data_IF_937034585880
#
_entry.id   IF_937034585880
#
_cell.length_a   1.000
_cell.length_b   1.000
_cell.length_c   1.000
_cell.angle_alpha   90.00
_cell.angle_beta   90.00
_cell.angle_gamma   90.00
#
_symmetry.space_group_name_H-M   'P 1'
#
loop_
_entity.id
_entity.type
_entity.pdbx_description
1 polymer ?
#
# COMPACT_ATOMS: atom_id res chain seq x y z
N UNK A 1 -12.61 1.07 -8.74
CA UNK A 1 -13.65 1.23 -7.18
C UNK A 1 -12.37 1.94 -6.75
N UNK A 2 -11.51 2.04 -5.97
CA UNK A 2 -10.69 2.87 -5.32
C UNK A 2 -9.50 4.21 -6.48
N UNK A 3 -9.79 3.73 -7.20
CA UNK A 3 -9.17 4.87 -8.22
C UNK A 3 -9.56 5.96 -8.29
N UNK A 4 -10.80 5.53 -9.04
CA UNK A 4 -12.06 6.25 -9.23
C UNK A 4 -12.59 7.38 -8.09
N UNK A 5 -12.94 6.44 -6.94
CA UNK A 5 -13.05 7.35 -5.55
C UNK A 5 -11.94 8.09 -5.14
N UNK A 6 -10.76 7.81 -5.30
CA UNK A 6 -9.52 8.75 -4.79
C UNK A 6 -9.77 10.30 -5.71
N UNK A 7 -9.75 9.76 -7.46
CA UNK A 7 -9.90 10.72 -7.76
C UNK A 7 -11.47 12.01 -7.45
N UNK A 8 -12.37 11.42 -7.15
CA UNK A 8 -13.43 11.98 -6.70
C UNK A 8 -13.36 12.74 -5.36
N UNK A 9 -12.59 12.20 -4.24
CA UNK A 9 -12.26 12.63 -2.81
C UNK A 9 -11.10 13.57 -3.45
N UNK A 10 -10.46 13.81 -4.09
CA UNK A 10 -9.06 14.87 -4.19
C UNK A 10 -10.40 16.34 -5.52
N UNK A 11 -11.51 15.64 -5.88
CA UNK A 11 -12.02 16.70 -6.42
C UNK A 11 -13.01 17.40 -5.34
N UNK A 12 -13.52 16.87 -4.44
CA UNK A 12 -14.47 16.98 -3.34
C UNK A 12 -13.25 18.57 -2.39
N UNK A 13 -11.80 18.12 -2.18
CA UNK A 13 -11.03 18.18 -1.04
C UNK A 13 -10.59 19.88 -2.37
N UNK A 14 -11.04 20.21 -3.13
CA UNK A 14 -11.08 21.20 -3.85
C UNK A 14 -9.40 21.88 -3.78
N UNK A 15 -10.01 23.50 -3.65
CA UNK A 15 -9.13 24.05 -3.42
C UNK A 15 -8.39 23.93 -1.79
N UNK A 16 -8.89 22.83 -0.83
CA UNK A 16 -8.05 22.37 0.44
C UNK A 16 -6.68 21.23 -0.07
N UNK A 17 -6.83 21.12 -1.27
CA UNK A 17 -5.71 20.44 -1.77
C UNK A 17 -4.24 20.94 -1.61
N UNK A 18 -3.47 20.41 -0.50
CA UNK A 18 -2.05 20.96 -0.53
C UNK A 18 -0.73 20.00 -0.94
N UNK A 19 -1.21 18.50 -1.26
CA UNK A 19 -0.18 17.58 -1.86
C UNK A 19 -0.81 17.39 -3.52
N UNK A 20 0.17 16.81 -3.81
CA UNK A 20 0.36 15.76 -5.20
C UNK A 20 -0.16 14.72 -5.16
N UNK A 21 -0.57 14.30 -6.39
CA UNK A 21 -0.66 12.38 -6.16
C UNK A 21 0.16 11.78 -7.42
N UNK A 22 1.20 10.90 -7.34
CA UNK A 22 1.24 9.99 -8.28
C UNK A 22 0.47 8.69 -8.47
N UNK A 23 -0.48 8.37 -9.72
CA UNK A 23 -1.58 7.30 -9.25
C UNK A 23 -0.74 6.29 -10.46
N UNK A 24 -0.60 4.76 -10.09
CA UNK A 24 -0.08 3.97 -10.90
C UNK A 24 -1.47 3.03 -11.22
N UNK A 25 -1.77 2.70 -12.17
CA UNK A 25 -2.90 2.06 -12.05
C UNK A 25 -2.45 0.59 -12.62
N UNK A 26 -1.40 0.48 -12.54
CA UNK A 26 -0.74 -1.17 -12.62
C UNK A 26 -0.79 -1.47 -14.08
N UNK A 27 0.52 -2.36 -14.78
CA UNK A 27 0.78 -2.82 -15.85
C UNK A 27 -0.64 -3.83 -17.02
N UNK A 28 -1.49 -4.06 -16.14
CA UNK A 28 -2.66 -5.22 -16.44
C UNK A 28 -3.80 -4.53 -16.28
N UNK A 29 -4.03 -2.85 -16.27
CA UNK A 29 -4.96 -2.28 -16.18
C UNK A 29 -5.63 -2.12 -17.80
N UNK A 30 -6.84 -2.12 -17.72
CA UNK A 30 -7.36 -2.57 -19.66
C UNK A 30 -7.21 -0.74 -19.90
N UNK A 31 -6.59 -0.36 -21.24
CA UNK A 31 -6.71 0.97 -21.45
C UNK A 31 -7.84 1.74 -21.42
N UNK A 32 -8.84 1.44 -21.50
CA UNK A 32 -9.89 2.34 -21.10
C UNK A 32 -9.94 2.82 -19.64
N UNK A 33 -9.56 1.94 -18.96
CA UNK A 33 -9.37 2.53 -17.14
C UNK A 33 -8.60 3.37 -17.04
N UNK A 34 -7.43 3.97 -17.61
CA UNK A 34 -6.53 4.48 -17.67
C UNK A 34 -7.26 6.20 -18.14
N UNK A 35 -7.48 5.90 -19.34
CA UNK A 35 -7.85 6.96 -20.15
C UNK A 35 -9.39 7.26 -19.53
N UNK A 36 -10.06 6.68 -19.15
CA UNK A 36 -11.00 7.31 -17.66
C UNK A 36 -10.69 7.94 -17.38
N UNK A 37 -9.90 7.45 -15.79
CA UNK A 37 -8.80 8.04 -15.34
C UNK A 37 -8.48 9.66 -15.29
N UNK A 38 -8.11 9.53 -16.58
CA UNK A 38 -7.16 10.69 -17.14
C UNK A 38 -8.38 11.81 -16.97
N UNK A 39 -9.57 11.23 -18.07
CA UNK A 39 -10.61 12.37 -18.64
C UNK A 39 -10.83 13.22 -17.10
N UNK A 40 -11.10 11.87 -16.12
CA UNK A 40 -12.14 12.41 -14.30
C UNK A 40 -10.84 13.13 -13.86
N UNK A 41 -9.65 13.02 -13.89
CA UNK A 41 -8.47 13.63 -12.75
C UNK A 41 -8.13 15.19 -13.65
N UNK A 42 -8.51 15.64 -14.96
CA UNK A 42 -8.47 16.88 -16.03
C UNK A 42 -8.72 18.05 -14.33
N UNK A 43 -7.44 18.95 -14.39
CA UNK A 43 -7.27 19.75 -13.60
C UNK A 43 -7.09 19.71 -11.77
N UNK A 44 -7.20 18.37 -12.08
CA UNK A 44 -6.54 18.12 -10.28
C UNK A 44 -4.75 17.77 -9.86
N UNK A 45 -4.56 17.98 -8.96
CA UNK A 45 -2.70 17.42 -9.16
C UNK A 45 -2.95 16.42 -9.10
N UNK A 46 -3.12 15.29 -9.81
CA UNK A 46 -2.95 13.84 -9.66
C UNK A 46 -2.35 13.71 -11.43
N UNK A 47 -1.16 13.12 -11.02
CA UNK A 47 -0.03 12.39 -12.14
C UNK A 47 -0.20 11.13 -12.26
N UNK A 48 -1.56 10.30 -13.57
CA UNK A 48 -1.75 8.92 -13.84
C UNK A 48 -0.56 8.39 -14.56
N UNK A 49 -0.01 7.15 -14.28
CA UNK A 49 0.82 6.36 -14.88
C UNK A 49 0.45 5.14 -15.29
N UNK A 50 0.52 4.24 -16.00
CA UNK A 50 0.42 3.15 -16.16
C UNK A 50 1.30 2.13 -15.25
N UNK A 51 2.79 2.65 -14.85
CA UNK A 51 2.95 1.78 -13.90
C UNK A 51 4.61 2.70 -13.19
N UNK A 52 4.96 2.24 -12.23
CA UNK A 52 6.39 3.16 -12.14
C UNK A 52 7.21 2.29 -11.65
N UNK A 53 8.31 2.27 -12.33
CA UNK A 53 9.66 1.41 -12.39
C UNK A 53 10.54 0.78 -10.72
N UNK A 54 10.70 1.85 -10.57
CA UNK A 54 11.37 2.12 -9.29
C UNK A 54 10.03 2.35 -7.87
N UNK A 55 8.97 1.77 -7.37
CA UNK A 55 8.30 1.67 -6.35
C UNK A 55 8.53 1.79 -5.24
N UNK A 56 9.77 1.75 -5.02
CA UNK A 56 10.21 1.54 -3.96
C UNK A 56 10.69 2.98 -3.21
N UNK A 57 11.49 3.34 -4.85
CA UNK A 57 12.09 5.36 -4.26
C UNK A 57 10.60 6.00 -4.17
N UNK A 58 9.60 5.99 -4.95
CA UNK A 58 8.47 6.42 -5.02
C UNK A 58 7.80 6.30 -3.79
N UNK A 59 7.87 5.42 -2.94
CA UNK A 59 7.47 4.63 -1.50
C UNK A 59 7.89 5.87 -0.75
N UNK A 60 9.41 5.78 -1.01
CA UNK A 60 10.35 6.49 0.11
C UNK A 60 9.69 7.86 0.34
N UNK A 61 9.73 8.58 -0.73
CA UNK A 61 9.37 10.25 -1.06
C UNK A 61 7.97 10.14 -0.73
N UNK A 62 7.03 8.86 -0.43
CA UNK A 62 5.85 9.40 -0.35
C UNK A 62 5.46 10.02 1.13
N UNK A 63 4.52 11.08 1.37
CA UNK A 63 3.99 11.67 2.67
C UNK A 63 3.02 10.20 3.08
N UNK A 64 1.91 9.90 2.46
CA UNK A 64 1.36 9.09 2.45
C UNK A 64 0.98 7.72 1.37
N UNK A 65 1.21 6.40 1.34
CA UNK A 65 0.79 5.88 0.31
C UNK A 65 -0.67 5.26 0.39
N UNK A 66 -1.91 5.15 -0.76
CA UNK A 66 -3.08 4.57 -0.95
C UNK A 66 -2.70 3.29 -1.66
N UNK A 67 -3.34 1.96 -1.23
CA UNK A 67 -3.15 1.24 -1.74
C UNK A 67 -4.18 -0.34 -1.78
N UNK A 68 -4.68 -1.28 -2.03
CA UNK A 68 -5.28 -2.09 -1.65
C UNK A 68 -4.90 -3.40 -0.92
N UNK A 69 -3.91 -2.81 -0.05
CA UNK A 69 -3.12 -4.43 0.63
C UNK A 69 -2.60 -5.43 -0.33
N UNK A 70 -2.31 -4.97 -1.21
CA UNK A 70 -1.05 -5.86 -2.19
C UNK A 70 -0.20 -6.21 -1.09
N UNK A 71 0.67 -7.46 -1.18
CA UNK A 71 1.64 -8.22 0.06
C UNK A 71 2.98 -7.36 -0.64
N UNK A 72 3.39 -6.71 -1.62
CA UNK A 72 4.45 -6.35 -2.36
C UNK A 72 4.47 -4.75 -1.53
N UNK A 73 3.55 -4.11 -2.03
CA UNK A 73 3.28 -2.69 -1.59
C UNK A 73 3.33 -2.42 0.15
N UNK A 74 2.41 -3.61 0.40
CA UNK A 74 2.90 -3.44 2.10
C UNK A 74 4.43 -4.12 2.61
N UNK A 75 4.90 -4.94 1.96
CA UNK A 75 5.96 -5.57 2.52
C UNK A 75 7.16 -4.16 2.21
N UNK A 76 6.39 -3.07 1.16
CA UNK A 76 7.79 -2.25 1.15
C UNK A 76 7.39 -0.88 1.71
N UNK A 77 6.44 -0.77 2.07
CA UNK A 77 5.48 0.71 3.24
C UNK A 77 6.42 0.30 4.12
N UNK A 78 6.18 -1.54 4.68
CA UNK A 78 6.62 -1.39 6.17
C UNK A 78 8.12 -1.42 6.54
N UNK A 79 8.70 -2.10 5.27
CA UNK A 79 10.23 -1.62 5.07
C UNK A 79 10.49 -0.58 5.57
N UNK A 80 10.02 0.73 4.48
CA UNK A 80 10.43 2.25 4.88
C UNK A 80 9.82 2.93 5.64
N UNK A 81 8.85 1.85 6.41
CA UNK A 81 7.92 2.44 7.73
C UNK A 81 7.15 4.17 7.13
N UNK A 82 6.63 3.38 6.44
CA UNK A 82 5.20 4.82 5.49
C UNK A 82 4.58 4.51 6.35
N UNK A 83 3.50 5.96 6.10
CA UNK A 83 2.54 5.90 6.58
C UNK A 83 1.24 5.41 5.34
N UNK A 84 0.24 4.21 5.45
CA UNK A 84 -0.81 3.88 4.32
C UNK A 84 -1.40 3.78 4.87
N UNK A 85 -2.57 4.83 3.83
CA UNK A 85 -4.30 4.29 4.43
C UNK A 85 -4.57 3.26 2.99
N UNK A 86 -4.60 2.08 3.62
CA UNK A 86 -5.05 0.50 3.42
C UNK A 86 -6.71 0.41 3.22
N UNK A 87 -6.65 0.02 1.53
CA UNK A 87 -7.99 -0.26 1.45
C UNK A 87 -8.57 -1.44 0.58
N UNK A 88 -8.38 -2.76 1.76
CA UNK A 88 -8.14 -4.06 1.11
C UNK A 88 -9.33 -4.31 0.15
N UNK A 89 -9.70 -5.33 -0.60
CA UNK A 89 -10.62 -5.33 -1.65
C UNK A 89 -12.01 -5.96 -0.85
N UNK A 90 -13.03 -5.76 -1.45
CA UNK A 90 -14.53 -6.48 -1.06
C UNK A 90 -14.74 -7.76 -0.96
N UNK A 91 -13.89 -8.28 -2.54
CA UNK A 91 -14.32 -9.39 -3.02
C UNK A 91 -13.38 -10.70 -2.22
N UNK A 92 -13.45 -11.95 -2.93
CA UNK A 92 -12.42 -13.14 -2.48
C UNK A 92 -11.00 -12.41 -1.80
N UNK A 93 -10.95 -12.16 -0.97
CA UNK A 93 -9.17 -11.01 -0.73
C UNK A 93 -8.96 -11.50 0.92
N UNK A 94 -9.58 -12.39 1.39
CA UNK A 94 -9.83 -12.99 3.28
C UNK A 94 -7.93 -12.47 3.71
N UNK A 95 -7.28 -13.01 2.99
CA UNK A 95 -6.08 -12.54 2.91
C UNK A 95 -5.24 -11.29 2.97
N UNK A 96 -6.09 -10.61 2.62
CA UNK A 96 -5.75 -8.88 1.95
C UNK A 96 -6.56 -8.11 3.92
N UNK A 97 -7.54 -8.45 3.75
CA UNK A 97 -8.31 -8.02 4.82
C UNK A 97 -7.84 -8.56 6.35
N UNK A 98 -7.03 -9.59 6.04
CA UNK A 98 -6.16 -10.66 7.41
C UNK A 98 -5.18 -9.52 7.59
N UNK A 99 -3.96 -9.47 6.75
CA UNK A 99 -3.38 -8.83 6.43
C UNK A 99 -3.43 -6.88 7.04
N UNK A 100 -4.13 -6.63 6.87
CA UNK A 100 -4.37 -4.92 7.06
C UNK A 100 -5.01 -5.27 8.54
N UNK A 101 -5.49 -5.86 8.40
CA UNK A 101 -5.89 -5.78 10.06
C UNK A 101 -4.62 -6.08 10.80
N UNK A 102 -4.23 -6.95 10.50
CA UNK A 102 -3.06 -7.49 11.91
C UNK A 102 -2.26 -6.69 11.73
N UNK A 103 -2.32 -5.21 10.66
CA UNK A 103 -0.71 -4.30 10.73
C UNK A 103 -1.61 -3.09 11.43
N UNK A 104 -2.65 -2.72 11.17
CA UNK A 104 -3.30 -1.95 12.26
C UNK A 104 -3.64 -2.30 13.11
N UNK A 105 -3.72 -3.30 13.40
CA UNK A 105 -3.73 -3.60 15.41
C UNK A 105 -2.24 -3.12 15.76
N UNK A 106 -1.12 -3.53 15.47
CA UNK A 106 0.11 -3.06 15.90
C UNK A 106 0.28 -1.14 15.38
N UNK A 107 -0.63 -0.86 14.53
CA UNK A 107 -0.41 0.89 14.31
C UNK A 107 0.91 0.89 13.07
N UNK A 108 0.64 -0.08 12.27
CA UNK A 108 2.17 0.18 11.16
C UNK A 108 1.46 0.75 10.11
N UNK A 109 0.06 0.08 10.26
CA UNK A 109 -0.66 1.35 9.10
C UNK A 109 -2.36 2.22 9.45
N UNK A 110 -2.55 2.40 8.42
CA UNK A 110 -4.29 2.65 9.12
C UNK A 110 -5.20 2.01 7.76
N UNK A 111 -6.43 1.48 8.03
CA UNK A 111 -7.25 0.76 7.45
C UNK A 111 -8.52 1.30 7.10
N UNK A 112 -9.19 1.93 5.53
CA UNK A 112 -10.34 2.35 5.78
C UNK A 112 -11.37 1.03 5.09
N UNK A 113 -12.44 0.74 5.47
CA UNK A 113 -12.91 -0.32 5.28
C UNK A 113 -13.82 -0.45 4.37
N UNK A 114 -13.40 -1.19 3.10
CA UNK A 114 -14.06 -1.29 1.68
C UNK A 114 -15.49 -1.06 1.57
N UNK A 115 -16.40 -1.05 2.69
CA UNK A 115 -17.53 -0.86 2.67
C UNK A 115 -18.10 0.15 3.32
N UNK A 116 -16.94 1.05 3.95
CA UNK A 116 -17.12 2.69 3.87
C UNK A 116 -16.51 3.88 2.83
N UNK A 117 -16.04 3.21 1.84
CA UNK A 117 -15.87 3.63 0.77
C UNK A 117 -16.46 4.01 0.04
N UNK A 118 -16.60 5.87 0.27
CA UNK A 118 -17.32 6.78 -0.60
C UNK A 118 -15.96 8.00 -0.67
N UNK A 119 -16.35 8.87 -1.70
CA UNK A 119 -15.53 10.04 -1.97
C UNK A 119 -15.48 10.87 -0.95
N UNK A 120 -16.39 11.44 0.31
CA UNK A 120 -16.18 11.94 0.70
C UNK A 120 -15.94 11.25 2.36
N UNK A 121 -15.93 10.37 2.46
CA UNK A 121 -14.96 9.44 3.70
C UNK A 121 -13.64 9.16 3.45
N UNK A 122 -13.19 9.07 1.98
CA UNK A 122 -11.97 8.95 1.54
C UNK A 122 -11.20 10.20 1.23
N UNK A 123 -11.80 11.31 0.80
CA UNK A 123 -11.43 13.09 1.11
C UNK A 123 -10.96 13.27 2.51
N UNK A 124 -11.85 13.02 4.07
CA UNK A 124 -11.56 13.29 4.91
C UNK A 124 -10.78 12.34 5.60
N UNK A 125 -10.33 11.19 4.80
CA UNK A 125 -9.26 9.97 5.22
C UNK A 125 -7.87 10.61 4.80
N UNK A 126 -7.71 11.32 3.67
CA UNK A 126 -6.83 11.73 2.97
C UNK A 126 -6.04 12.81 4.43
N UNK A 127 -6.89 13.30 4.37
CA UNK A 127 -6.09 14.58 5.12
C UNK A 127 -5.96 14.39 6.64
N UNK A 128 -6.68 13.64 7.38
CA UNK A 128 -6.52 13.10 8.85
C UNK A 128 -5.46 12.42 8.15
N UNK A 129 -4.98 11.30 7.95
CA UNK A 129 -3.77 10.24 7.50
C UNK A 129 -2.68 11.04 7.30
N UNK A 130 -2.84 11.74 6.59
CA UNK A 130 -1.59 13.37 6.22
C UNK A 130 -1.03 14.03 7.83
N UNK A 131 -1.94 14.62 8.42
CA UNK A 131 -1.85 15.08 9.41
C UNK A 131 -1.32 14.23 10.84
N UNK A 132 -1.85 13.18 11.11
CA UNK A 132 -1.46 12.23 12.36
C UNK A 132 -0.24 11.82 12.37
N UNK A 133 0.56 11.57 13.76
CA UNK A 133 1.35 11.08 14.13
C UNK A 133 1.98 9.64 14.96
N UNK A 134 0.31 9.08 15.14
CA UNK A 134 -0.07 8.25 16.11
C UNK A 134 0.52 6.70 15.45
N UNK A 135 0.90 6.95 13.63
CA UNK A 135 1.63 5.87 12.85
C UNK A 135 2.06 6.12 11.87
N UNK A 136 2.78 5.08 11.13
CA UNK A 136 3.30 3.95 11.74
C UNK A 136 3.93 3.81 12.74
N UNK A 137 3.94 3.09 14.06
CA UNK A 137 4.60 3.31 14.95
C UNK A 137 6.08 2.71 14.95
N UNK A 138 7.07 3.58 15.38
CA UNK A 138 8.35 2.36 15.52
C UNK A 138 8.33 1.25 16.96
N UNK A 139 7.25 0.24 16.24
CA UNK A 139 7.60 -0.76 17.29
C UNK A 139 8.61 -1.88 17.34
N UNK A 140 8.98 -2.79 17.45
CA UNK A 140 9.95 -3.96 16.87
C UNK A 140 9.74 -4.33 15.74
N UNK A 141 10.45 -3.61 14.75
CA UNK A 141 10.64 -3.53 13.40
C UNK A 141 9.98 -5.24 13.44
N UNK A 142 9.26 -5.48 12.42
CA UNK A 142 8.72 -6.47 11.76
C UNK A 142 10.11 -7.80 11.34
N UNK A 143 10.74 -8.18 11.65
CA UNK A 143 12.03 -8.90 10.71
C UNK A 143 11.54 -8.55 9.02
N UNK A 144 12.51 -7.98 8.40
CA UNK A 144 11.97 -8.11 6.94
C UNK A 144 13.41 -8.46 6.59
N UNK A 145 13.86 -9.14 7.22
CA UNK A 145 15.45 -10.06 6.90
C UNK A 145 14.82 -11.77 6.68
N UNK A 146 13.29 -12.28 5.96
CA UNK A 146 13.19 -13.84 5.69
C UNK A 146 13.79 -14.40 4.61
N UNK A 147 14.46 -13.34 3.32
CA UNK A 147 15.51 -13.75 2.65
C UNK A 147 16.57 -14.48 3.32
N UNK A 148 17.38 -13.59 4.25
CA UNK A 148 18.34 -14.19 4.77
C UNK A 148 18.32 -15.67 5.54
N UNK A 149 17.13 -14.91 6.43
CA UNK A 149 16.99 -16.23 7.52
C UNK A 149 16.40 -17.70 6.85
N UNK A 150 15.63 -17.65 5.62
CA UNK A 150 15.28 -19.20 4.76
C UNK A 150 16.61 -19.48 4.25
N UNK A 151 17.90 -18.73 3.96
CA UNK A 151 18.78 -19.48 3.57
C UNK A 151 19.54 -19.89 4.52
N UNK A 152 19.36 -19.39 5.79
CA UNK A 152 20.21 -19.72 6.97
C UNK A 152 19.53 -20.89 7.53
N UNK A 153 19.00 -21.05 7.80
CA UNK A 153 18.06 -22.42 7.40
C UNK A 153 17.54 -23.07 6.42
N UNK A 154 18.03 -23.15 5.38
CA UNK A 154 18.30 -23.99 4.34
C UNK A 154 19.67 -24.55 4.32
N UNK A 155 20.56 -23.78 4.53
CA UNK A 155 21.92 -24.35 4.60
C UNK A 155 22.12 -25.30 5.97
N UNK A 156 21.39 -24.75 7.26
CA UNK A 156 21.48 -26.37 8.34
C UNK A 156 20.57 -27.00 7.51
N UNK A 157 19.76 -26.88 7.07
CA UNK A 157 19.18 -28.45 6.37
C UNK A 157 19.70 -29.40 5.63
N UNK A 158 20.19 -28.63 4.44
CA UNK A 158 21.22 -29.41 3.58
C UNK A 158 22.80 -29.93 4.19
N UNK A 159 23.35 -29.35 5.97
CA UNK A 159 24.18 -30.04 6.63
C UNK A 159 23.31 -30.91 7.20
N UNK A 160 22.82 -30.99 7.72
CA UNK A 160 21.65 -32.17 8.88
C UNK A 160 21.62 -33.20 7.39
N UNK A 161 21.08 -32.93 6.46
CA UNK A 161 20.83 -34.49 5.40
C UNK A 161 22.04 -34.69 4.42
N UNK A 162 23.40 -34.12 4.65
CA UNK A 162 24.68 -35.03 4.66
C UNK A 162 25.09 -35.90 5.97
N UNK A 163 24.76 -35.11 7.19
CA UNK A 163 25.14 -35.98 8.10
C UNK A 163 24.32 -36.98 8.14
N UNK A 164 23.11 -37.30 8.10
CA UNK A 164 22.67 -38.41 8.42
C UNK A 164 22.69 -39.38 7.20
N UNK A 165 23.27 -38.77 5.30
CA UNK A 165 23.34 -40.08 4.51
C UNK A 165 24.97 -40.25 4.54
N UNK A 166 25.56 -39.96 5.35
CA UNK A 166 27.01 -40.42 5.31
C UNK A 166 27.24 -41.32 6.81
N UNK A 167 26.07 -41.77 7.56
CA UNK A 167 25.97 -42.78 8.80
C UNK A 167 25.60 -43.71 8.32
#
# INVERSE_FOLDING_TARGET
MLMRTYVQAVRILGSRVDFATLMAVGVNAPPEIHLQLEAEARGLPIRIVPFVDDSTSYIAAADLVVCMAGYNTLSEVLYLKKKALVVPRSGPSAEQRTRAGLFAQRRLIDVLDPADLSPEKLAQRLVEDLGRKDYPVDGEALPMDGARQATDRLLELVREGVHAASA
#
